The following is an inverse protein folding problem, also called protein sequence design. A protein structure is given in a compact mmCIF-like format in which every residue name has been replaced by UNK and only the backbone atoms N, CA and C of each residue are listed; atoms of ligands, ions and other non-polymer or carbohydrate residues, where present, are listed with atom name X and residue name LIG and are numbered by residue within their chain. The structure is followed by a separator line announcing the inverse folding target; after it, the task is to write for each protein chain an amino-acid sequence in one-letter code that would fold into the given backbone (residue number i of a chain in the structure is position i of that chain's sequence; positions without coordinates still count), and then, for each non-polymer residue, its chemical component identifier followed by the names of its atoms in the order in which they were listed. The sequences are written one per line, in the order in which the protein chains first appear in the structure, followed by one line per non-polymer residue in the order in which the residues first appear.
data_IF_217449875819
#
_entry.id   IF_217449875819
#
_cell.length_a   1.000
_cell.length_b   1.000
_cell.length_c   1.000
_cell.angle_alpha   90.00
_cell.angle_beta   90.00
_cell.angle_gamma   90.00
#
_symmetry.space_group_name_H-M   'P 1'
#
loop_
_entity.id
_entity.type
_entity.pdbx_description
1 polymer ?
#
# COMPACT_ATOMS: atom_id res chain seq x y z
N UNK A 1 -17.50 -48.42 48.72
CA UNK A 1 -17.71 -46.97 48.58
C UNK A 1 -16.46 -46.72 48.52
N UNK A 2 -16.08 -46.28 47.26
CA UNK A 2 -15.29 -45.21 46.65
C UNK A 2 -15.82 -44.39 45.59
N UNK A 3 -15.91 -43.14 45.46
CA UNK A 3 -16.41 -42.17 45.44
C UNK A 3 -14.95 -42.03 43.75
N UNK A 4 -16.24 -41.79 42.38
CA UNK A 4 -15.19 -42.14 41.49
C UNK A 4 -15.24 -39.90 41.15
N UNK A 5 -13.94 -39.15 40.85
CA UNK A 5 -13.61 -37.96 40.92
C UNK A 5 -13.95 -37.44 39.28
N UNK A 6 -14.91 -36.94 39.42
CA UNK A 6 -14.78 -36.35 37.41
C UNK A 6 -14.39 -35.33 37.14
N UNK A 7 -12.87 -35.49 36.51
CA UNK A 7 -11.88 -34.16 36.02
C UNK A 7 -12.48 -33.84 35.04
N UNK A 8 -13.04 -32.17 35.42
CA UNK A 8 -13.58 -31.41 34.00
C UNK A 8 -12.15 -31.12 33.16
N UNK A 9 -12.34 -30.91 32.09
CA UNK A 9 -11.83 -30.87 30.58
C UNK A 9 -11.33 -29.56 30.99
N UNK A 10 -10.03 -29.10 31.21
CA UNK A 10 -9.45 -27.33 31.30
C UNK A 10 -9.83 -26.93 29.81
N UNK A 11 -10.22 -25.49 29.47
CA UNK A 11 -11.05 -24.59 28.81
C UNK A 11 -9.63 -24.41 27.35
N UNK A 12 -10.10 -24.63 26.46
CA UNK A 12 -9.88 -24.39 25.18
C UNK A 12 -9.92 -22.80 25.19
N UNK A 13 -8.60 -22.33 25.34
CA UNK A 13 -8.24 -20.66 25.29
C UNK A 13 -8.18 -20.65 23.79
N UNK A 14 -9.00 -20.01 22.97
CA UNK A 14 -9.42 -19.57 22.10
C UNK A 14 -8.38 -18.63 21.69
N UNK A 15 -7.08 -18.78 20.76
CA UNK A 15 -6.37 -17.78 19.84
C UNK A 15 -7.17 -17.06 19.36
N UNK A 16 -7.47 -16.16 19.51
CA UNK A 16 -7.88 -14.86 19.13
C UNK A 16 -7.30 -14.59 17.66
N UNK A 17 -8.22 -15.49 16.55
CA UNK A 17 -7.38 -15.44 15.30
C UNK A 17 -7.64 -13.98 14.65
N UNK A 18 -6.69 -12.96 14.61
CA UNK A 18 -6.50 -11.09 14.08
C UNK A 18 -6.87 -11.15 12.44
N UNK A 19 -7.80 -11.20 12.34
CA UNK A 19 -8.64 -11.09 10.99
C UNK A 19 -7.54 -10.10 10.41
N UNK A 20 -7.49 -10.65 8.70
CA UNK A 20 -6.64 -10.14 7.92
C UNK A 20 -6.99 -8.80 7.55
N UNK A 21 -6.60 -7.54 7.62
CA UNK A 21 -7.22 -6.05 6.70
C UNK A 21 -7.68 -6.22 5.76
N UNK A 22 -6.75 -6.92 4.68
CA UNK A 22 -7.23 -7.06 3.85
C UNK A 22 -6.50 -8.38 2.75
N UNK A 23 -7.42 -9.59 2.57
CA UNK A 23 -6.96 -10.60 1.89
C UNK A 23 -7.21 -10.73 0.35
N UNK A 24 -6.12 -11.12 -0.25
CA UNK A 24 -5.80 -11.13 -1.87
C UNK A 24 -6.11 -12.59 -1.83
N UNK A 25 -6.60 -13.11 -2.84
CA UNK A 25 -6.56 -14.90 -3.68
C UNK A 25 -6.39 -14.90 -5.31
N UNK A 26 -5.74 -15.73 -5.60
CA UNK A 26 -5.57 -15.96 -7.18
C UNK A 26 -5.57 -14.76 -7.99
N UNK A 27 -4.97 -13.62 -7.15
CA UNK A 27 -5.10 -12.39 -8.31
C UNK A 27 -4.50 -12.33 -9.52
N UNK A 28 -5.00 -12.26 -10.58
CA UNK A 28 -4.42 -12.21 -11.93
C UNK A 28 -5.03 -10.62 -12.48
N UNK A 29 -3.86 -10.02 -13.48
CA UNK A 29 -3.99 -9.33 -14.27
C UNK A 29 -3.76 -8.90 -15.65
N UNK A 30 -4.25 -9.08 -16.31
CA UNK A 30 -4.11 -9.41 -18.17
C UNK A 30 -4.09 -7.88 -18.69
N UNK A 31 -3.06 -7.47 -19.53
CA UNK A 31 -3.47 -6.38 -20.76
C UNK A 31 -3.24 -7.26 -21.66
N UNK A 32 -4.47 -7.57 -22.31
CA UNK A 32 -4.80 -7.84 -23.59
C UNK A 32 -3.85 -9.83 -23.76
N UNK A 33 -3.34 -10.20 -24.56
CA UNK A 33 -2.74 -11.57 -24.08
C UNK A 33 -1.61 -11.68 -23.08
N UNK A 34 -1.02 -10.03 -22.63
CA UNK A 34 0.18 -10.08 -21.87
C UNK A 34 -0.28 -10.35 -20.29
N UNK A 35 -0.07 -11.57 -19.72
CA UNK A 35 -0.12 -11.88 -18.03
C UNK A 35 0.56 -11.11 -17.32
N UNK A 36 0.06 -9.90 -16.77
CA UNK A 36 1.43 -9.43 -15.67
C UNK A 36 0.83 -9.70 -14.81
N UNK A 37 0.03 -10.50 -13.79
CA UNK A 37 -0.08 -10.59 -12.53
C UNK A 37 -0.48 -12.54 -12.84
N UNK A 38 -0.15 -13.36 -12.33
CA UNK A 38 -0.57 -14.64 -12.07
C UNK A 38 -1.06 -15.78 -11.29
N UNK A 39 -1.73 -14.98 -10.37
CA UNK A 39 -2.17 -15.65 -9.18
C UNK A 39 -1.69 -15.13 -7.75
N UNK A 40 -1.28 -13.83 -7.63
CA UNK A 40 -0.98 -13.76 -6.41
C UNK A 40 -1.88 -13.97 -5.45
N UNK A 41 -1.07 -14.53 -3.78
CA UNK A 41 -1.90 -14.66 -3.22
C UNK A 41 -1.33 -14.16 -1.76
N UNK A 42 -2.20 -13.59 -1.01
CA UNK A 42 -1.64 -12.06 0.23
C UNK A 42 -2.17 -12.09 1.11
N UNK A 43 -2.23 -12.35 2.40
CA UNK A 43 -2.94 -11.87 3.55
C UNK A 43 -2.12 -10.51 4.29
N UNK A 44 -2.78 -8.94 4.50
CA UNK A 44 -2.35 -7.97 4.67
C UNK A 44 -2.95 -7.71 6.56
N UNK A 45 -2.25 -7.82 7.61
CA UNK A 45 -2.40 -7.81 8.34
C UNK A 45 -2.91 -6.65 9.11
N UNK A 46 -3.38 -5.45 10.17
CA UNK A 46 -3.42 -4.68 10.83
C UNK A 46 -1.85 -4.21 11.37
N UNK A 47 -1.24 -2.89 10.88
CA UNK A 47 0.10 -2.65 11.23
C UNK A 47 1.08 -3.74 10.00
N UNK A 48 0.65 -4.11 9.29
CA UNK A 48 1.95 -4.55 8.11
C UNK A 48 2.36 -3.66 7.70
N UNK A 49 3.67 -3.76 7.56
CA UNK A 49 4.73 -3.12 6.58
C UNK A 49 5.55 -3.27 5.77
N UNK A 50 4.95 -4.03 4.69
CA UNK A 50 5.07 -4.66 3.58
C UNK A 50 6.00 -4.22 2.37
N UNK A 51 6.99 -4.34 2.36
CA UNK A 51 7.87 -3.84 1.23
C UNK A 51 7.99 -4.83 0.20
N UNK A 52 7.95 -4.23 -1.01
CA UNK A 52 7.62 -4.85 -2.52
C UNK A 52 8.70 -4.78 -3.13
N UNK A 53 9.73 -5.57 -3.58
CA UNK A 53 11.07 -5.55 -4.33
C UNK A 53 10.32 -6.54 -5.54
N UNK A 54 11.65 -6.30 -6.32
CA UNK A 54 11.68 -7.20 -7.99
C UNK A 54 12.19 -6.31 -8.79
N UNK A 55 12.26 -6.91 -10.28
CA UNK A 55 12.88 -6.22 -11.51
C UNK A 55 11.80 -5.17 -11.99
N UNK A 56 12.31 -4.40 -12.29
CA UNK A 56 11.44 -3.15 -13.55
C UNK A 56 10.17 -4.38 -14.56
N UNK A 57 9.31 -4.41 -14.53
CA UNK A 57 8.01 -4.79 -15.35
C UNK A 57 7.52 -6.00 -14.67
N UNK A 58 7.97 -6.57 -13.16
CA UNK A 58 7.85 -7.51 -12.81
C UNK A 58 5.90 -7.65 -11.71
N UNK A 59 5.73 -6.51 -11.97
CA UNK A 59 4.11 -6.29 -11.89
C UNK A 59 4.02 -5.95 -10.34
N UNK A 60 4.68 -5.09 -9.73
CA UNK A 60 4.75 -4.50 -8.81
C UNK A 60 3.91 -2.96 -8.64
N UNK A 61 3.89 -2.04 -9.25
CA UNK A 61 2.79 -1.18 -9.38
C UNK A 61 1.74 -1.82 -9.60
N UNK A 62 1.40 -2.97 -10.85
CA UNK A 62 -0.12 -3.08 -11.20
C UNK A 62 -0.37 -4.07 -9.82
N UNK A 63 0.12 -4.55 -9.27
CA UNK A 63 -0.07 -5.27 -7.84
C UNK A 63 -1.07 -4.41 -6.99
N UNK A 64 -0.21 -3.40 -6.76
CA UNK A 64 -0.76 -2.17 -5.97
C UNK A 64 -2.17 -1.38 -6.78
N UNK A 65 -2.16 -1.27 -7.87
CA UNK A 65 -3.07 -0.84 -8.47
C UNK A 65 -4.38 -1.17 -8.48
N UNK A 66 -4.42 -2.54 -8.45
CA UNK A 66 -5.33 -3.94 -8.37
C UNK A 66 -5.64 -3.74 -6.69
N UNK A 67 -4.62 -3.64 -6.12
CA UNK A 67 -5.52 -3.55 -4.96
C UNK A 67 -6.36 -2.55 -4.37
N UNK A 68 -6.30 -0.92 -4.87
CA UNK A 68 -7.21 0.03 -4.87
C UNK A 68 -8.09 0.01 -6.20
N UNK A 69 -8.25 -1.17 -6.79
CA UNK A 69 -8.90 -0.96 -8.23
C UNK A 69 -9.11 0.15 -9.09
N UNK A 70 -7.78 1.02 -9.00
CA UNK A 70 -7.61 1.75 -10.24
C UNK A 70 -7.67 0.84 -11.84
N UNK A 71 -6.60 -0.57 -11.49
CA UNK A 71 -6.43 -1.19 -12.10
C UNK A 71 -7.68 -2.49 -12.05
N UNK A 72 -8.33 -3.01 -12.46
CA UNK A 72 -9.42 -4.07 -12.49
C UNK A 72 -8.96 -5.51 -12.47
N UNK A 73 -8.72 -6.05 -11.53
CA UNK A 73 -8.12 -7.61 -12.06
C UNK A 73 -8.97 -8.53 -12.80
N UNK A 74 -7.77 -8.87 -13.83
CA UNK A 74 -8.76 -9.95 -14.35
C UNK A 74 -9.16 -11.66 -13.58
N UNK A 75 -9.11 -11.98 -12.55
CA UNK A 75 -9.43 -13.47 -12.03
C UNK A 75 -8.87 -12.96 -10.31
N UNK A 76 -9.25 -13.52 -10.00
CA UNK A 76 -8.91 -13.67 -8.42
C UNK A 76 -10.16 -12.93 -7.08
N UNK A 77 -9.73 -12.77 -5.98
CA UNK A 77 -10.52 -12.25 -4.93
C UNK A 77 -10.02 -11.48 -4.17
N UNK A 78 -10.02 -10.16 -3.95
CA UNK A 78 -9.87 -9.33 -2.78
C UNK A 78 -10.78 -8.84 -1.99
N UNK A 79 -10.62 -9.04 -0.67
CA UNK A 79 -11.26 -8.80 0.31
C UNK A 79 -10.89 -7.76 1.11
N UNK A 80 -11.38 -6.63 1.61
CA UNK A 80 -11.23 -5.71 2.93
C UNK A 80 -12.41 -5.79 3.45
N UNK A 81 -11.14 -5.88 5.16
CA UNK A 81 -12.33 -6.38 6.70
C UNK A 81 -13.37 -7.09 6.35
N UNK A 82 -13.18 -8.32 5.93
CA UNK A 82 -13.98 -9.46 5.66
C UNK A 82 -15.07 -9.52 4.62
N UNK A 83 -14.82 -8.61 4.27
CA UNK A 83 -15.78 -8.35 2.19
C UNK A 83 -15.47 -8.36 1.40
N UNK A 84 -15.94 -9.31 0.84
CA UNK A 84 -15.49 -9.53 -0.71
C UNK A 84 -15.49 -8.51 -1.81
N UNK A 85 -14.89 -7.79 -2.38
CA UNK A 85 -15.00 -6.33 -3.24
C UNK A 85 -15.38 -7.23 -4.46
N UNK A 86 -14.55 -7.96 -5.01
CA UNK A 86 -14.75 -8.52 -5.97
C UNK A 86 -14.87 -9.59 -5.57
N UNK A 87 -15.86 -10.82 -6.53
CA UNK A 87 -15.75 -12.07 -6.57
C UNK A 87 -15.46 -12.40 -8.05
N UNK A 88 -14.16 -12.50 -8.34
CA UNK A 88 -14.00 -13.23 -10.19
C UNK A 88 -14.87 -14.74 -9.92
N UNK A 89 -16.29 -14.71 -10.93
CA UNK A 89 -16.30 -16.01 -11.27
C UNK A 89 -15.24 -16.96 -11.54
N UNK A 90 -15.22 -18.14 -11.25
CA UNK A 90 -14.73 -19.03 -12.10
C UNK A 90 -14.77 -19.07 -14.07
N UNK A 91 -14.41 -19.28 -14.59
CA UNK A 91 -14.05 -19.78 -15.68
C UNK A 91 -15.11 -19.09 -17.29
N UNK A 92 -15.28 -17.97 -16.71
CA UNK A 92 -15.79 -16.89 -17.91
C UNK A 92 -14.89 -15.82 -18.45
N UNK A 93 -13.99 -16.08 -19.17
CA UNK A 93 -12.92 -15.08 -19.83
C UNK A 93 -13.58 -14.05 -20.15
N UNK A 94 -14.36 -12.51 -20.17
CA UNK A 94 -14.75 -12.10 -20.48
C UNK A 94 -14.36 -11.18 -19.46
N UNK A 95 -13.23 -10.15 -19.35
CA UNK A 95 -12.74 -9.35 -18.19
C UNK A 95 -14.14 -7.84 -18.78
N UNK A 96 -14.57 -7.41 -19.51
CA UNK A 96 -16.00 -6.39 -19.56
C UNK A 96 -16.98 -6.61 -19.36
N UNK A 97 -16.90 -7.84 -19.02
CA UNK A 97 -18.31 -8.39 -18.38
C UNK A 97 -18.54 -8.08 -17.00
N UNK A 98 -17.40 -7.52 -16.05
CA UNK A 98 -17.47 -7.62 -14.57
C UNK A 98 -18.50 -6.31 -14.33
N UNK A 99 -19.22 -6.26 -14.68
CA UNK A 99 -19.70 -5.27 -13.51
C UNK A 99 -19.63 -4.76 -12.24
N UNK A 100 -18.50 -3.74 -12.14
CA UNK A 100 -17.91 -3.42 -10.60
C UNK A 100 -19.24 -2.43 -10.66
N UNK A 101 -19.03 -2.08 -9.45
CA UNK A 101 -20.43 -0.86 -8.74
C UNK A 101 -19.64 -0.40 -8.05
N UNK A 102 -19.29 1.32 -9.02
CA UNK A 102 -18.57 2.35 -9.03
C UNK A 102 -19.13 2.88 -7.48
N UNK A 103 -19.97 2.95 -7.51
CA UNK A 103 -20.24 3.24 -5.68
C UNK A 103 -19.50 2.68 -4.83
N UNK A 104 -19.57 1.27 -4.91
CA UNK A 104 -18.75 0.14 -4.03
C UNK A 104 -16.99 0.47 -4.24
N UNK A 105 -16.86 0.43 -5.51
CA UNK A 105 -15.14 0.86 -5.34
C UNK A 105 -14.56 2.19 -5.14
N UNK A 106 -15.75 3.64 -5.04
CA UNK A 106 -15.36 4.51 -4.29
C UNK A 106 -15.42 4.38 -3.36
N UNK A 107 -16.58 3.67 -2.36
CA UNK A 107 -15.98 3.48 -0.97
C UNK A 107 -14.61 2.52 -0.52
N UNK A 108 -14.34 1.46 -1.64
CA UNK A 108 -13.18 0.92 -1.28
C UNK A 108 -11.48 1.86 -1.39
N UNK A 109 -11.71 2.60 -2.00
CA UNK A 109 -10.99 3.68 -2.55
C UNK A 109 -10.82 4.63 -1.50
N UNK A 110 -11.81 5.03 -0.94
CA UNK A 110 -11.29 6.19 0.22
C UNK A 110 -11.11 5.12 1.44
N UNK A 111 -10.91 3.95 1.49
CA UNK A 111 -10.35 3.27 2.61
C UNK A 111 -8.73 2.77 2.13
N UNK A 112 -8.33 3.12 1.15
CA UNK A 112 -7.35 2.35 0.59
C UNK A 112 -6.35 3.95 0.20
N UNK A 113 -5.63 4.29 0.80
CA UNK A 113 -4.80 5.65 -0.02
C UNK A 113 -4.27 5.62 -0.72
N UNK A 114 -3.39 5.94 -1.69
CA UNK A 114 -2.39 5.40 -2.72
C UNK A 114 -1.26 6.83 -2.51
N UNK A 115 -0.18 6.84 -2.80
CA UNK A 115 0.59 7.92 -3.04
C UNK A 115 1.54 7.31 -4.69
N UNK A 116 1.78 7.83 -5.58
CA UNK A 116 2.42 7.51 -6.67
C UNK A 116 3.71 8.02 -7.08
N UNK A 117 4.58 7.50 -7.64
CA UNK A 117 5.82 7.67 -8.59
C UNK A 117 5.86 9.59 -8.87
N UNK A 118 4.94 9.62 -9.28
CA UNK A 118 4.27 11.04 -10.14
C UNK A 118 3.61 11.31 -9.10
N UNK A 119 3.36 12.76 -8.44
CA UNK A 119 2.96 13.35 -7.47
C UNK A 119 1.06 13.72 -7.46
N UNK A 120 0.73 13.55 -9.05
CA UNK A 120 -0.19 13.67 -9.61
C UNK A 120 -1.15 14.81 -8.81
N UNK A 121 -0.17 16.20 -8.51
CA UNK A 121 -1.31 17.18 -7.73
C UNK A 121 -1.84 17.87 -9.04
N UNK A 122 -3.18 18.15 -8.35
CA UNK A 122 -3.90 19.49 -8.91
C UNK A 122 -3.08 20.45 -9.40
N UNK A 123 -2.41 21.11 -10.66
CA UNK A 123 -1.48 22.24 -10.77
C UNK A 123 -2.21 23.65 -10.67
N UNK A 124 -3.91 23.26 -10.59
CA UNK A 124 -4.75 24.60 -10.77
C UNK A 124 -5.11 25.04 -9.14
N UNK A 125 -4.98 24.21 -7.93
CA UNK A 125 -5.08 24.06 -6.76
C UNK A 125 -3.53 24.50 -5.96
N UNK A 126 -3.75 24.90 -4.62
CA UNK A 126 -2.91 25.48 -3.56
C UNK A 126 -2.58 23.90 -3.36
N UNK A 127 -1.59 23.56 -2.65
CA UNK A 127 -0.92 22.57 -1.17
C UNK A 127 -2.33 22.46 -0.54
N UNK A 128 -2.83 22.92 0.18
CA UNK A 128 -4.25 23.21 1.04
C UNK A 128 -5.28 22.79 0.29
N UNK A 129 -5.44 23.42 -1.41
CA UNK A 129 -6.23 22.61 -2.24
C UNK A 129 -6.41 21.30 -2.72
N UNK A 130 -5.38 21.03 -2.65
CA UNK A 130 -5.23 19.05 -3.14
C UNK A 130 -5.08 18.43 -1.95
N UNK A 131 -4.93 18.96 -0.56
CA UNK A 131 -5.81 17.92 0.52
C UNK A 131 -7.19 18.03 0.94
N UNK A 132 -7.66 19.15 0.63
CA UNK A 132 -8.74 19.61 0.69
C UNK A 132 -9.82 18.63 -0.10
N UNK A 133 -9.69 18.54 -1.81
CA UNK A 133 -10.12 18.29 -2.24
C UNK A 133 -11.00 16.80 -1.89
N UNK A 134 -10.62 15.47 -1.51
CA UNK A 134 -11.13 14.65 -1.32
C UNK A 134 -11.52 14.64 -0.25
N UNK A 135 -11.63 15.43 0.70
CA UNK A 135 -12.16 15.52 1.77
C UNK A 135 -13.92 16.50 2.01
N UNK A 136 -13.80 17.26 0.75
CA UNK A 136 -15.03 18.12 0.18
C UNK A 136 -15.42 17.43 -1.05
N UNK A 137 -14.98 17.01 -2.00
CA UNK A 137 -15.99 16.32 -2.59
C UNK A 137 -16.22 14.69 -3.11
N UNK A 138 -15.39 13.86 -2.12
CA UNK A 138 -15.56 12.41 -1.91
C UNK A 138 -16.64 12.43 -0.47
N UNK A 139 -16.07 12.92 0.13
CA UNK A 139 -16.34 13.10 2.15
C UNK A 139 -17.73 13.48 2.22
N UNK A 140 -17.81 14.89 1.41
CA UNK A 140 -18.66 15.46 2.12
C UNK A 140 -18.41 17.22 2.91
N UNK A 141 -17.41 16.85 2.98
CA UNK A 141 -17.31 17.03 4.50
C UNK A 141 -17.09 19.17 4.18
N UNK A 142 -17.81 19.96 5.09
CA UNK A 142 -17.87 21.41 5.30
C UNK A 142 -16.65 21.86 5.13
N UNK A 143 -16.27 23.25 4.61
CA UNK A 143 -14.82 23.57 4.12
C UNK A 143 -14.11 24.41 5.33
N UNK A 144 -15.01 24.40 6.12
CA UNK A 144 -14.47 25.25 7.67
C UNK A 144 -13.07 23.60 8.08
N UNK A 145 -13.92 22.35 8.26
CA UNK A 145 -13.76 21.21 8.50
C UNK A 145 -12.42 20.42 7.71
N UNK A 146 -13.04 20.11 6.50
CA UNK A 146 -11.77 20.06 5.44
C UNK A 146 -10.58 20.98 5.68
N UNK A 147 -10.38 22.32 5.58
CA UNK A 147 -9.59 23.07 5.78
C UNK A 147 -8.73 22.60 6.95
N UNK A 148 -9.06 22.80 8.38
CA UNK A 148 -8.83 22.03 9.50
C UNK A 148 -7.90 20.65 9.18
N UNK A 149 -8.49 19.66 8.92
CA UNK A 149 -7.83 18.87 8.43
C UNK A 149 -6.76 18.88 7.41
N UNK A 150 -7.14 19.06 6.84
CA UNK A 150 -5.97 19.48 5.39
C UNK A 150 -4.76 20.52 6.28
N UNK A 151 -5.14 21.46 7.15
CA UNK A 151 -3.81 22.16 7.37
C UNK A 151 -2.69 21.31 8.93
N UNK A 152 -3.86 20.34 9.51
CA UNK A 152 -3.00 19.00 10.03
C UNK A 152 -2.15 18.17 9.45
N UNK A 153 -2.52 17.89 8.56
CA UNK A 153 -1.54 17.28 7.46
C UNK A 153 -0.98 17.53 6.92
N UNK A 154 -0.93 18.62 5.87
CA UNK A 154 0.45 19.30 5.66
C UNK A 154 1.38 19.73 6.62
N UNK A 155 0.62 20.17 8.31
CA UNK A 155 2.48 20.32 9.39
C UNK A 155 2.47 18.74 9.61
N UNK A 156 1.75 17.69 9.51
CA UNK A 156 2.66 16.74 9.96
C UNK A 156 3.08 16.02 8.92
N UNK A 157 2.90 16.37 7.91
CA UNK A 157 4.45 15.97 6.75
C UNK A 157 5.60 17.60 6.84
N UNK A 158 5.41 18.63 7.12
CA UNK A 158 6.53 19.46 7.76
C UNK A 158 6.23 20.86 6.44
N UNK A 159 5.01 20.93 6.22
CA UNK A 159 4.36 21.92 5.16
C UNK A 159 3.39 23.02 5.46
N UNK A 160 3.12 22.97 6.53
CA UNK A 160 2.42 24.20 7.50
C UNK A 160 2.36 25.51 6.79
N UNK A 161 3.49 25.76 6.41
CA UNK A 161 4.07 27.53 5.84
C UNK A 161 4.38 27.82 4.22
N UNK A 162 3.51 26.41 3.34
CA UNK A 162 3.79 25.93 2.08
C UNK A 162 2.23 25.85 1.70
N UNK A 163 1.06 25.84 2.56
CA UNK A 163 -0.10 25.30 2.37
C UNK A 163 -0.89 26.55 1.19
N UNK A 164 -0.45 27.23 0.88
CA UNK A 164 -1.23 28.34 0.31
C UNK A 164 -0.15 28.55 -1.44
N UNK A 165 0.98 27.76 -1.52
CA UNK A 165 2.09 27.29 -2.55
C UNK A 165 1.38 26.41 -3.82
N UNK A 166 1.18 26.74 -4.60
CA UNK A 166 0.88 25.87 -5.63
C UNK A 166 1.90 25.14 -6.48
N UNK A 167 1.58 24.06 -7.05
CA UNK A 167 2.62 22.78 -7.21
C UNK A 167 3.77 23.56 -7.97
N UNK A 168 3.55 24.13 -8.70
CA UNK A 168 4.55 25.01 -9.52
C UNK A 168 5.79 25.78 -8.74
N UNK A 169 5.77 26.29 -7.85
CA UNK A 169 6.13 26.89 -6.65
C UNK A 169 6.97 25.54 -5.25
N UNK A 170 6.66 24.50 -5.68
CA UNK A 170 7.05 23.40 -5.06
C UNK A 170 8.54 22.35 -5.57
N UNK A 171 9.57 22.34 -4.24
CA UNK A 171 10.26 21.23 -4.79
C UNK A 171 9.58 19.92 -4.84
N UNK A 172 9.80 18.78 -5.82
CA UNK A 172 10.23 17.75 -5.87
C UNK A 172 9.58 17.00 -4.34
N UNK A 173 10.39 16.82 -3.89
CA UNK A 173 10.09 16.27 -2.43
C UNK A 173 9.05 17.17 -1.87
N UNK A 174 8.77 18.56 -1.58
CA UNK A 174 7.09 18.99 -1.30
C UNK A 174 6.62 18.65 -1.79
N UNK A 175 5.91 18.49 -3.36
CA UNK A 175 4.65 17.70 -4.10
C UNK A 175 4.55 16.67 -3.77
N UNK A 176 5.85 15.65 -3.51
CA UNK A 176 5.37 14.25 -2.83
C UNK A 176 4.65 14.43 -1.43
N UNK A 177 5.13 15.05 -0.14
CA UNK A 177 4.94 15.43 0.70
C UNK A 177 3.08 15.97 0.63
N UNK A 178 3.31 16.73 -0.26
CA UNK A 178 1.70 16.92 -0.13
C UNK A 178 0.83 15.67 -0.88
N UNK A 179 1.66 15.32 -1.60
CA UNK A 179 0.81 14.33 -2.66
C UNK A 179 0.16 12.97 -1.01
N UNK A 180 1.27 12.80 0.05
CA UNK A 180 1.28 11.93 1.62
C UNK A 180 0.16 12.25 1.91
N UNK A 181 0.10 13.81 2.55
CA UNK A 181 -0.97 15.07 3.46
C UNK A 181 -2.12 14.53 2.28
N UNK A 182 -2.44 14.56 1.18
CA UNK A 182 -3.65 14.02 0.21
C UNK A 182 -3.96 12.95 0.73
N UNK A 183 -3.46 11.57 0.46
CA UNK A 183 -3.86 10.37 1.39
C UNK A 183 -3.97 10.26 2.66
N UNK A 184 -3.48 11.04 3.24
CA UNK A 184 -3.41 10.82 4.74
C UNK A 184 -4.62 11.45 5.33
N UNK A 185 -5.31 12.56 4.36
CA UNK A 185 -6.36 13.29 4.63
C UNK A 185 -7.61 12.85 5.13
N UNK A 186 -7.79 11.27 4.06
CA UNK A 186 -8.52 10.78 3.80
C UNK A 186 -8.55 9.53 5.15
N UNK A 187 -7.76 9.64 5.93
CA UNK A 187 -7.79 8.33 6.92
C UNK A 187 -8.05 6.90 6.74
N UNK A 188 -6.98 6.50 5.82
CA UNK A 188 -7.11 5.46 5.17
C UNK A 188 -6.55 4.18 6.05
N UNK A 189 -7.26 3.14 5.69
CA UNK A 189 -6.61 1.92 6.72
C UNK A 189 -5.81 1.41 6.07
N UNK A 190 -5.29 1.41 5.12
CA UNK A 190 -4.40 1.02 4.32
C UNK A 190 -3.58 1.99 3.33
N UNK A 191 -2.03 2.32 3.23
CA UNK A 191 -1.19 3.16 2.40
C UNK A 191 -0.78 2.63 1.88
N UNK A 192 -0.56 2.97 0.07
CA UNK A 192 -0.09 1.77 -1.00
C UNK A 192 0.64 3.11 -1.29
N UNK A 193 1.98 2.69 -1.36
CA UNK A 193 3.46 4.05 -2.29
C UNK A 193 3.97 3.11 -3.35
N UNK A 194 3.83 3.67 -4.00
CA UNK A 194 4.21 3.27 -6.00
C UNK A 194 5.65 4.18 -6.14
N UNK A 195 6.48 3.63 -5.98
CA UNK A 195 8.04 4.06 -5.87
C UNK A 195 7.88 5.97 -5.09
N UNK A 196 7.90 5.87 -4.12
CA UNK A 196 7.50 7.36 -3.89
C UNK A 196 8.78 8.60 -4.21
N UNK A 197 9.95 7.63 -4.12
CA UNK A 197 11.25 8.35 -4.60
C UNK A 197 11.74 8.71 -5.91
N UNK A 198 11.64 7.59 -6.48
CA UNK A 198 11.80 7.33 -7.83
C UNK A 198 11.93 8.17 -9.00
N UNK A 199 10.60 9.87 -8.75
CA UNK A 199 10.69 11.00 -9.68
C UNK A 199 11.83 12.12 -8.87
N UNK A 200 12.40 11.84 -7.97
CA UNK A 200 13.43 12.70 -6.89
C UNK A 200 14.47 13.09 -7.18
N UNK A 201 15.20 13.93 -7.12
CA UNK A 201 16.27 14.27 -6.37
C UNK A 201 17.06 13.92 -5.77
N UNK A 202 18.50 12.93 -5.72
CA UNK A 202 18.95 12.13 -4.43
C UNK A 202 18.72 12.84 -3.23
N UNK A 203 18.79 14.35 -3.02
CA UNK A 203 18.86 15.38 -2.45
C UNK A 203 17.57 15.36 -1.33
N UNK A 204 16.25 15.19 -2.23
CA UNK A 204 15.33 15.41 -2.03
C UNK A 204 14.75 14.05 -1.19
N UNK A 205 14.97 13.09 -1.26
CA UNK A 205 14.69 11.67 -0.91
C UNK A 205 14.35 11.31 0.49
N UNK A 206 15.65 11.90 1.04
CA UNK A 206 15.71 11.70 2.74
C UNK A 206 14.89 12.36 2.98
N UNK A 207 13.80 13.78 2.73
CA UNK A 207 12.63 14.36 3.37
C UNK A 207 11.43 13.75 3.01
N UNK A 208 11.07 12.63 1.98
CA UNK A 208 10.31 12.11 1.95
C UNK A 208 10.36 10.23 2.47
N UNK A 209 11.86 10.11 3.09
CA UNK A 209 11.49 8.89 3.17
C UNK A 209 11.48 8.85 5.06
N UNK A 210 11.58 10.21 5.43
CA UNK A 210 11.52 10.34 7.13
C UNK A 210 10.32 10.13 7.29
N UNK A 211 9.10 10.94 6.33
CA UNK A 211 7.58 10.74 6.67
C UNK A 211 7.10 9.95 6.20
N UNK A 212 7.42 9.05 5.51
CA UNK A 212 7.40 7.03 5.34
C UNK A 212 7.88 6.58 6.79
N UNK A 213 8.77 6.44 7.06
CA UNK A 213 9.41 6.13 8.44
C UNK A 213 8.64 6.32 9.46
N UNK A 214 7.83 8.09 10.09
CA UNK A 214 6.82 8.28 11.04
C UNK A 214 5.71 7.65 10.84
N UNK A 215 5.01 7.52 9.33
CA UNK A 215 3.90 6.73 9.15
C UNK A 215 3.91 4.86 10.28
N UNK A 216 5.41 5.00 9.78
CA UNK A 216 5.46 3.15 9.87
C UNK A 216 5.23 3.08 11.38
N UNK A 217 6.77 4.48 12.14
CA UNK A 217 6.59 4.37 13.63
C UNK A 217 5.45 4.50 14.43
N UNK A 218 4.16 4.92 13.69
CA UNK A 218 2.78 5.44 13.79
C UNK A 218 1.96 3.86 13.62
N UNK A 219 2.43 3.22 13.58
CA UNK A 219 1.88 1.80 13.31
C UNK A 219 0.77 1.55 12.08
N UNK A 220 1.14 2.76 10.81
CA UNK A 220 0.20 2.66 10.11
C UNK A 220 0.44 1.02 8.93
N UNK A 221 -0.52 0.58 8.84
CA UNK A 221 -0.61 -0.57 7.69
C UNK A 221 -0.31 0.10 5.90
N UNK A 222 0.63 -0.21 5.70
CA UNK A 222 1.43 -0.03 4.63
C UNK A 222 1.77 -0.91 3.51
N UNK A 223 1.68 -0.71 2.33
CA UNK A 223 2.36 -1.51 1.13
C UNK A 223 3.31 -0.58 0.42
N UNK A 224 4.70 -0.72 0.58
CA UNK A 224 5.84 -0.10 -0.56
C UNK A 224 6.21 -0.32 -1.31
N UNK A 225 6.47 -0.26 -2.41
CA UNK A 225 7.16 -0.61 -3.50
C UNK A 225 8.14 0.54 -4.08
N UNK A 226 9.63 0.32 -4.03
CA UNK A 226 10.69 0.80 -3.71
C UNK A 226 11.95 0.48 -3.99
N UNK A 227 12.54 1.15 -4.44
CA UNK A 227 14.35 0.50 -4.99
C UNK A 227 15.23 1.28 -3.70
N UNK A 228 14.70 1.73 -2.40
CA UNK A 228 15.04 1.89 -1.70
C UNK A 228 15.45 0.85 -0.53
N UNK A 229 16.68 0.04 -0.87
CA UNK A 229 16.82 -1.73 0.07
C UNK A 229 16.88 -1.17 1.15
N UNK A 230 18.11 -0.45 1.54
CA UNK A 230 18.32 0.16 2.77
C UNK A 230 17.28 0.38 3.74
N UNK A 231 16.77 1.37 3.04
CA UNK A 231 15.43 1.76 3.53
C UNK A 231 14.02 0.82 3.89
N UNK A 232 13.80 0.07 3.12
CA UNK A 232 12.72 -0.99 3.20
C UNK A 232 13.40 -2.02 4.08
N UNK A 233 14.76 -2.15 4.44
CA UNK A 233 15.10 -3.39 6.08
C UNK A 233 15.10 -2.31 7.30
N UNK A 234 15.18 -1.59 7.33
CA UNK A 234 14.85 -0.63 8.70
C UNK A 234 13.06 -0.41 8.55
N UNK A 235 12.58 -0.25 7.72
CA UNK A 235 11.17 0.00 8.07
C UNK A 235 10.19 -0.71 8.04
N UNK A 236 10.72 -2.06 7.25
CA UNK A 236 9.25 -2.82 6.87
C UNK A 236 9.34 -4.29 8.09
N UNK A 237 8.64 -4.84 8.43
CA UNK A 237 8.25 -6.16 8.81
C UNK A 237 8.34 -7.40 8.56
N UNK A 238 7.72 -7.10 6.95
CA UNK A 238 7.88 -8.05 5.94
C UNK A 238 7.91 -7.74 4.76
N UNK A 239 8.89 -8.46 3.77
CA UNK A 239 9.68 -8.04 2.47
C UNK A 239 8.76 -9.31 1.57
N UNK A 240 8.45 -8.56 0.06
CA UNK A 240 7.77 -9.33 -0.74
C UNK A 240 8.73 -9.38 -2.07
N UNK A 241 9.42 -10.03 -2.64
CA UNK A 241 10.10 -10.44 -3.66
C UNK A 241 9.29 -10.78 -5.02
N UNK A 242 8.75 -9.85 -5.83
CA UNK A 242 8.00 -10.25 -7.06
C UNK A 242 8.97 -9.76 -8.09
N UNK A 243 8.61 -11.55 -8.50
CA UNK A 243 9.40 -11.88 -10.36
C UNK A 243 8.18 -12.62 -11.11
N UNK A 244 8.27 -12.21 -12.47
CA UNK A 244 7.46 -12.86 -13.46
C UNK A 244 5.87 -13.19 -13.13
N UNK A 245 5.34 -11.73 -12.25
CA UNK A 245 3.78 -11.89 -11.75
C UNK A 245 3.17 -12.75 -10.41
N UNK A 246 4.53 -13.25 -10.21
CA UNK A 246 4.46 -14.13 -8.64
C UNK A 246 4.66 -13.67 -7.88
N UNK A 247 4.72 -13.87 -6.74
CA UNK A 247 5.61 -13.80 -5.25
C UNK A 247 6.28 -14.91 -5.08
N UNK A 248 8.13 -14.53 -5.47
CA UNK A 248 8.60 -15.95 -5.40
C UNK A 248 9.02 -15.74 -4.05
N UNK A 249 9.60 -14.51 -2.96
CA UNK A 249 10.07 -15.09 -1.62
C UNK A 249 9.11 -13.92 -0.93
N UNK A 250 8.93 -14.46 -0.01
CA UNK A 250 7.91 -13.47 1.28
C UNK A 250 9.09 -13.68 2.16
N UNK A 251 8.92 -13.04 3.29
CA UNK A 251 9.46 -12.92 4.71
C UNK A 251 10.05 -11.65 5.70
N UNK A 252 10.55 -11.89 6.54
CA UNK A 252 11.27 -11.03 7.16
C UNK A 252 12.18 -10.07 6.73
N UNK A 253 12.40 -8.86 6.58
CA UNK A 253 13.36 -7.94 5.67
C UNK A 253 14.69 -9.51 6.53
N UNK A 254 15.47 -9.87 7.38
CA UNK A 254 16.47 -10.50 7.12
C UNK A 254 16.36 -12.05 6.56
N UNK A 255 15.33 -12.12 6.42
CA UNK A 255 15.12 -13.61 5.43
C UNK A 255 15.23 -12.88 3.76
N UNK A 256 14.86 -12.24 3.81
CA UNK A 256 14.40 -12.21 2.16
C UNK A 256 16.05 -10.98 1.13
N UNK A 257 16.21 -9.99 2.10
CA UNK A 257 17.76 -9.51 1.98
C UNK A 257 18.86 -9.76 2.45
N UNK A 258 18.77 -10.36 3.29
CA UNK A 258 20.08 -10.82 4.06
C UNK A 258 20.44 -12.43 3.55
N UNK A 259 19.66 -13.28 3.89
CA UNK A 259 19.59 -14.49 3.25
C UNK A 259 18.40 -15.00 2.62
N UNK A 260 18.40 -14.57 1.16
CA UNK A 260 17.52 -14.82 0.08
C UNK A 260 17.48 -16.52 0.28
N UNK A 261 17.11 -17.29 -0.17
CA UNK A 261 16.62 -18.69 -0.41
C UNK A 261 16.27 -18.68 -1.84
N UNK A 262 15.76 -18.56 -2.53
CA UNK A 262 15.59 -18.13 -3.87
C UNK A 262 16.68 -17.90 -4.77
N UNK A 263 16.73 -18.08 -5.82
CA UNK A 263 18.37 -17.72 -6.62
C UNK A 263 18.06 -16.47 -7.21
N UNK A 264 16.72 -16.13 -7.95
CA UNK A 264 16.26 -14.95 -8.39
C UNK A 264 16.48 -13.38 -6.92
N UNK A 265 15.51 -13.90 -6.39
CA UNK A 265 16.25 -12.94 -5.31
C UNK A 265 17.25 -12.62 -4.29
N UNK A 266 18.32 -13.67 -4.54
CA UNK A 266 19.78 -13.53 -4.61
C UNK A 266 20.55 -12.62 -5.16
N UNK A 267 20.29 -12.85 -6.68
CA UNK A 267 20.67 -12.68 -7.80
C UNK A 267 20.25 -10.93 -7.55
N UNK A 268 18.77 -10.62 -7.64
CA UNK A 268 18.78 -9.02 -7.04
C UNK A 268 18.89 -8.18 -6.09
N UNK A 269 19.31 -9.21 -4.77
CA UNK A 269 19.76 -8.44 -3.71
C UNK A 269 21.76 -8.53 -3.89
N UNK A 270 21.92 -9.26 -4.62
CA UNK A 270 23.89 -8.94 -4.35
C UNK A 270 23.65 -8.28 -5.77
N UNK A 271 22.97 -8.03 -6.46
CA UNK A 271 23.70 -6.46 -7.53
C UNK A 271 23.00 -5.12 -6.92
N UNK A 272 22.31 -5.02 -5.22
CA UNK A 272 22.13 -3.63 -5.12
C UNK A 272 22.99 -4.01 -3.57
N UNK A 273 23.81 -4.60 -3.18
CA UNK A 273 24.53 -5.30 -2.17
C UNK A 273 25.71 -3.91 -1.66
N UNK A 274 25.64 -2.68 -2.75
CA UNK A 274 26.64 -1.72 -2.22
C UNK A 274 25.49 -0.87 -0.99
N UNK A 275 24.65 -1.58 -0.65
CA UNK A 275 24.49 -0.40 0.24
C UNK A 275 24.13 -1.56 1.74
N UNK A 276 24.93 -0.68 2.36
CA UNK A 276 25.29 -1.34 4.02
C UNK A 276 23.97 -1.68 4.66
N UNK A 277 24.28 -2.40 5.30
CA UNK A 277 22.55 -2.98 6.09
C UNK A 277 23.04 -2.70 7.22
#
# INVERSE_FOLDING_TARGET
MTMAEASSPAGDTAAGTTQSLMRVRGLQKHFGEHAVLRGIDLDIMPGDRIAILGASGSGKSTLLRCLNFMERPSAGVVELAGQAIVRAAPGKADPDRRTYDEAELTRVRQRIGMVFQQFNLFPHMTALGNVMEGLRTVRGQREAEARTRARAELARVGLADKAEAYPARLSGGQKQRVAIARALAMDPEVLLFDEPTSALDPELVGEVLRVIRSLAEEGRTMLLVTHEIGFAYHVANRVLFIAEGVIHEQGTPDQVLKNPTQPRTRAFVDRHREFDF
#
